data_IF_168163977468
#
_entry.id   IF_168163977468
#
_cell.length_a   1.000
_cell.length_b   1.000
_cell.length_c   1.000
_cell.angle_alpha   90.00
_cell.angle_beta   90.00
_cell.angle_gamma   90.00
#
_symmetry.space_group_name_H-M   'P 1'
#
loop_
_entity.id
_entity.type
_entity.pdbx_description
1 polymer ?
#
# COMPACT_ATOMS: atom_id res chain seq x y z
N UNK A 1 -6.82 56.24 -12.70
CA UNK A 1 -6.54 54.84 -12.85
C UNK A 1 -5.87 54.26 -11.41
N UNK A 2 -6.29 53.16 -10.89
CA UNK A 2 -6.60 52.75 -9.61
C UNK A 2 -5.31 51.62 -9.37
N UNK A 3 -4.60 52.24 -8.09
CA UNK A 3 -3.11 51.37 -7.86
C UNK A 3 -3.47 50.25 -7.29
N UNK A 4 -5.03 49.80 -7.02
CA UNK A 4 -5.02 48.94 -6.23
C UNK A 4 -6.01 47.73 -7.14
N UNK A 5 -6.11 47.66 -8.52
CA UNK A 5 -6.30 46.80 -9.39
C UNK A 5 -5.31 45.60 -9.85
N UNK A 6 -4.05 46.61 -10.01
CA UNK A 6 -2.69 45.81 -10.10
C UNK A 6 -2.11 45.01 -9.05
N UNK A 7 -2.13 45.30 -7.69
CA UNK A 7 -2.03 44.36 -6.64
C UNK A 7 -3.34 43.33 -6.63
N UNK A 8 -4.32 43.50 -7.38
CA UNK A 8 -5.03 42.18 -7.23
C UNK A 8 -5.13 41.23 -8.48
N UNK A 9 -4.71 41.66 -9.37
CA UNK A 9 -3.66 40.91 -10.69
C UNK A 9 -2.79 40.10 -10.05
N UNK A 10 -2.10 40.75 -9.85
CA UNK A 10 -0.68 40.03 -9.74
C UNK A 10 -0.78 38.72 -8.54
N UNK A 11 -1.82 38.65 -7.38
CA UNK A 11 -2.01 37.46 -6.78
C UNK A 11 -3.10 36.14 -7.33
N UNK A 12 -3.32 36.56 -8.89
CA UNK A 12 -4.11 35.78 -9.11
C UNK A 12 -3.22 34.90 -10.53
N UNK A 13 -1.63 35.32 -10.30
CA UNK A 13 -1.08 34.49 -11.33
C UNK A 13 0.15 33.75 -10.51
N UNK A 14 0.31 33.70 -9.21
CA UNK A 14 1.27 32.42 -8.85
C UNK A 14 0.97 31.09 -9.65
N UNK A 15 1.90 30.86 -10.46
CA UNK A 15 1.74 29.51 -11.25
C UNK A 15 1.84 28.34 -9.98
N UNK A 16 1.24 27.54 -9.99
CA UNK A 16 0.71 26.49 -9.02
C UNK A 16 2.22 26.07 -8.66
N UNK A 17 2.60 26.02 -7.38
CA UNK A 17 3.80 25.43 -7.15
C UNK A 17 3.83 23.95 -7.67
N UNK A 18 5.08 23.75 -7.93
CA UNK A 18 5.69 21.70 -7.86
C UNK A 18 4.74 21.00 -6.72
N UNK A 19 5.19 21.85 -5.15
CA UNK A 19 4.58 20.91 -4.34
C UNK A 19 2.69 21.21 -4.33
N UNK A 20 2.40 22.55 -5.12
CA UNK A 20 0.75 22.30 -4.91
C UNK A 20 0.43 21.47 -6.20
N UNK A 21 1.17 21.21 -6.95
CA UNK A 21 0.36 20.32 -8.58
C UNK A 21 0.84 18.90 -7.68
N UNK A 22 1.64 18.54 -6.71
CA UNK A 22 2.33 17.47 -6.18
C UNK A 22 0.82 16.77 -5.31
N UNK A 23 0.56 17.94 -4.79
CA UNK A 23 -0.30 17.62 -3.34
C UNK A 23 -1.57 17.55 -3.89
N UNK A 24 -2.28 18.15 -5.34
CA UNK A 24 -2.91 17.44 -6.06
C UNK A 24 -3.18 16.36 -6.57
N UNK A 25 -2.20 16.41 -7.14
CA UNK A 25 -2.09 14.84 -7.70
C UNK A 25 -2.41 13.56 -6.65
N UNK A 26 -1.70 13.46 -5.43
CA UNK A 26 -2.11 13.07 -4.81
C UNK A 26 -3.16 13.04 -3.56
N UNK A 27 -3.76 13.45 -3.61
CA UNK A 27 -4.70 13.91 -2.50
C UNK A 27 -6.34 13.69 -3.28
N UNK A 28 -6.35 12.73 -4.04
CA UNK A 28 -7.73 12.20 -4.98
C UNK A 28 -8.74 12.45 -4.23
N UNK A 29 -9.78 12.23 -4.44
CA UNK A 29 -11.09 12.36 -3.73
C UNK A 29 -11.25 11.13 -2.84
N UNK A 30 -11.20 10.07 -2.98
CA UNK A 30 -11.11 8.74 -2.34
C UNK A 30 -9.54 9.00 -1.01
N UNK A 31 -8.73 9.79 -1.62
CA UNK A 31 -7.97 9.79 -0.67
C UNK A 31 -8.23 10.34 0.71
N UNK A 32 -8.98 11.67 0.50
CA UNK A 32 -9.83 12.67 1.23
C UNK A 32 -10.76 12.11 2.43
N UNK A 33 -11.73 11.39 1.46
CA UNK A 33 -12.85 10.48 2.09
C UNK A 33 -11.98 9.29 2.73
N UNK A 34 -10.92 8.62 2.55
CA UNK A 34 -9.97 7.66 3.70
C UNK A 34 -9.86 8.29 4.78
N UNK A 35 -9.14 9.35 4.32
CA UNK A 35 -8.47 10.13 5.54
C UNK A 35 -9.40 10.84 6.32
N UNK A 36 -10.23 11.17 5.99
CA UNK A 36 -11.79 11.65 6.82
C UNK A 36 -12.38 10.71 7.57
N UNK A 37 -12.37 9.54 7.06
CA UNK A 37 -12.91 8.39 8.17
C UNK A 37 -11.80 7.71 9.07
N UNK A 38 -11.20 8.28 8.84
CA UNK A 38 -10.09 7.25 10.01
C UNK A 38 -9.73 8.58 10.83
N UNK A 39 -9.71 9.99 10.65
CA UNK A 39 -9.74 11.09 11.50
C UNK A 39 -11.33 11.14 12.32
N UNK A 40 -12.02 10.47 11.73
CA UNK A 40 -13.55 10.49 12.45
C UNK A 40 -13.60 9.23 13.11
N UNK A 41 -12.81 8.29 12.81
CA UNK A 41 -12.37 6.85 14.17
C UNK A 41 -11.65 7.25 15.40
N UNK A 42 -10.57 8.34 14.89
CA UNK A 42 -9.75 8.51 15.45
C UNK A 42 -10.53 9.88 16.70
N UNK A 43 -11.52 10.89 16.36
CA UNK A 43 -11.95 11.48 17.29
C UNK A 43 -13.53 10.45 18.05
N UNK A 44 -13.86 9.99 17.13
CA UNK A 44 -14.95 8.91 17.73
C UNK A 44 -14.57 8.42 19.28
N UNK A 45 -13.18 7.23 19.19
CA UNK A 45 -12.25 6.60 20.08
C UNK A 45 -11.92 7.62 21.27
N UNK A 46 -11.46 9.36 20.53
CA UNK A 46 -10.87 10.24 21.68
C UNK A 46 -12.45 10.76 22.70
N UNK A 47 -13.49 10.61 22.04
CA UNK A 47 -14.95 11.23 22.83
C UNK A 47 -15.47 10.29 24.03
N UNK A 48 -15.34 8.82 23.53
CA UNK A 48 -16.09 7.97 23.93
C UNK A 48 -14.71 7.21 25.40
N UNK A 49 -13.59 7.64 25.04
CA UNK A 49 -12.37 7.83 26.53
C UNK A 49 -12.82 8.48 26.96
N UNK A 50 -13.04 9.70 26.90
CA UNK A 50 -13.29 10.80 27.23
C UNK A 50 -14.54 10.81 28.54
N UNK A 51 -16.06 10.09 27.93
CA UNK A 51 -16.92 9.75 28.54
C UNK A 51 -16.80 8.54 29.52
N UNK A 52 -16.02 7.84 29.41
CA UNK A 52 -15.50 6.77 30.86
C UNK A 52 -15.22 7.08 32.04
N UNK A 53 -13.94 8.37 31.68
CA UNK A 53 -13.10 8.96 32.38
C UNK A 53 -14.21 9.75 33.48
N UNK A 54 -15.19 10.39 33.05
CA UNK A 54 -15.77 11.75 34.07
C UNK A 54 -16.21 10.81 34.96
N UNK A 55 -16.29 9.60 35.39
CA UNK A 55 -17.51 8.62 36.45
C UNK A 55 -16.68 8.67 37.73
N UNK A 56 -15.52 9.35 37.62
CA UNK A 56 -14.31 9.20 38.76
C UNK A 56 -14.15 10.92 39.64
N UNK A 57 -15.04 10.87 40.48
CA UNK A 57 -14.76 12.07 40.99
C UNK A 57 -13.83 12.44 42.02
N UNK A 58 -12.72 13.20 41.43
CA UNK A 58 -11.38 13.83 42.09
C UNK A 58 -11.08 15.00 40.93
N UNK A 59 -11.44 16.12 41.79
CA UNK A 59 -11.26 17.89 40.97
C UNK A 59 -10.12 17.91 41.15
N UNK A 60 -9.18 17.67 41.92
CA UNK A 60 -7.66 18.50 41.80
C UNK A 60 -6.91 17.80 41.12
N UNK A 61 -6.62 16.35 40.30
CA UNK A 61 -5.92 16.04 39.09
C UNK A 61 -6.31 16.23 37.93
N UNK A 62 -7.35 17.12 37.95
CA UNK A 62 -7.81 17.29 36.32
C UNK A 62 -6.94 18.59 35.60
N UNK A 63 -5.86 19.27 35.97
CA UNK A 63 -5.50 20.27 34.67
C UNK A 63 -4.42 19.72 34.53
N UNK A 64 -3.57 18.42 34.93
CA UNK A 64 -2.34 17.77 34.53
C UNK A 64 -2.08 16.84 33.50
N UNK A 65 -3.50 16.67 33.48
CA UNK A 65 -3.79 15.34 32.59
C UNK A 65 -4.85 14.96 30.99
N UNK A 66 -4.97 16.42 30.78
CA UNK A 66 -5.74 16.57 29.98
C UNK A 66 -5.13 16.53 28.25
N UNK A 67 -4.01 15.91 28.26
CA UNK A 67 -3.62 15.85 27.07
C UNK A 67 -2.55 14.55 27.05
N UNK A 68 -3.55 13.04 27.56
CA UNK A 68 -2.85 11.87 27.56
C UNK A 68 -3.67 11.25 26.75
N UNK A 69 -2.93 11.05 25.70
CA UNK A 69 -3.55 10.30 25.10
C UNK A 69 -4.96 10.41 24.11
N UNK A 70 -4.71 10.94 22.65
CA UNK A 70 -5.67 10.49 21.47
C UNK A 70 -5.74 8.76 21.59
N UNK A 71 -6.80 7.90 21.13
CA UNK A 71 -6.70 6.65 21.69
C UNK A 71 -5.74 5.87 20.07
N UNK A 72 -4.98 6.58 19.46
CA UNK A 72 -4.87 5.75 18.12
C UNK A 72 -4.68 4.16 18.39
N UNK A 73 -5.54 3.63 19.07
CA UNK A 73 -4.87 1.82 19.30
C UNK A 73 -6.95 1.96 18.53
N UNK A 74 -7.56 2.60 18.17
CA UNK A 74 -8.77 2.57 17.52
C UNK A 74 -8.84 2.69 16.47
N UNK A 75 -8.15 3.01 15.39
CA UNK A 75 -8.42 2.85 14.29
C UNK A 75 -7.73 1.43 13.49
N UNK A 76 -9.16 1.38 13.04
CA UNK A 76 -9.40 -0.41 12.23
C UNK A 76 -9.20 -0.14 11.01
N UNK A 77 -8.10 0.51 9.85
CA UNK A 77 -7.82 0.41 8.48
C UNK A 77 -8.16 -1.48 8.25
N UNK A 78 -8.10 -2.08 9.07
CA UNK A 78 -8.80 -3.75 8.69
C UNK A 78 -9.65 -3.62 8.37
N UNK A 79 -10.53 -3.18 8.94
CA UNK A 79 -12.01 -3.53 9.12
C UNK A 79 -12.20 -2.50 7.84
N UNK A 80 -11.88 -1.21 7.44
CA UNK A 80 -11.89 -0.51 6.46
C UNK A 80 -11.99 -0.95 4.62
N UNK A 81 -11.09 -2.30 5.21
CA UNK A 81 -10.62 -2.92 3.81
C UNK A 81 -11.53 -3.49 3.70
N UNK A 82 -12.31 -4.80 4.52
CA UNK A 82 -12.97 -5.26 4.53
C UNK A 82 -14.07 -5.39 4.39
N UNK A 83 -14.71 -4.21 4.94
CA UNK A 83 -16.10 -3.20 4.15
C UNK A 83 -15.97 -2.85 3.06
N UNK A 84 -14.96 -2.04 2.61
CA UNK A 84 -14.97 -2.27 1.28
C UNK A 84 -14.79 -2.80 -0.13
N UNK A 85 -14.49 -4.36 0.40
CA UNK A 85 -14.79 -5.86 -0.34
C UNK A 85 -15.93 -6.22 -0.35
N UNK A 86 -16.66 -5.73 0.64
CA UNK A 86 -17.82 -6.91 1.14
C UNK A 86 -19.02 -6.93 -0.21
N UNK A 87 -19.13 -5.67 -0.74
CA UNK A 87 -20.14 -5.48 -1.82
C UNK A 87 -19.20 -6.08 -3.48
N UNK A 88 -18.16 -6.56 -3.24
CA UNK A 88 -17.73 -6.98 -4.36
C UNK A 88 -17.53 -8.50 -4.82
N UNK A 89 -17.06 -8.81 -3.45
CA UNK A 89 -17.03 -10.37 -3.80
C UNK A 89 -18.01 -11.46 -2.84
N UNK A 90 -19.25 -11.73 -3.88
CA UNK A 90 -20.00 -13.10 -3.25
C UNK A 90 -19.56 -13.81 -2.45
N UNK A 91 -19.84 -13.63 -1.05
CA UNK A 91 -19.67 -14.75 -0.32
C UNK A 91 -19.74 -16.20 -0.90
N UNK A 92 -18.63 -16.69 -0.33
CA UNK A 92 -18.38 -18.21 -0.73
C UNK A 92 -18.39 -18.33 -2.52
N UNK A 93 -17.25 -17.64 -3.21
CA UNK A 93 -16.19 -18.16 -4.57
C UNK A 93 -15.04 -18.43 -4.00
N UNK A 94 -14.39 -19.72 -3.66
CA UNK A 94 -13.47 -20.02 -3.55
C UNK A 94 -12.10 -19.64 -4.93
N UNK A 95 -11.46 -18.78 -4.09
CA UNK A 95 -10.26 -18.11 -5.31
C UNK A 95 -9.73 -19.56 -6.01
N UNK A 96 -9.95 -19.53 -7.79
CA UNK A 96 -9.66 -20.42 -8.36
C UNK A 96 -8.14 -20.80 -8.55
N UNK A 97 -6.84 -20.41 -7.52
CA UNK A 97 -5.55 -20.45 -7.88
C UNK A 97 -4.97 -19.86 -6.83
N UNK A 98 -3.81 -20.78 -6.25
CA UNK A 98 -3.03 -20.31 -5.00
C UNK A 98 -2.54 -19.74 -5.19
N UNK A 99 -2.07 -18.65 -5.89
CA UNK A 99 -1.60 -17.35 -6.24
C UNK A 99 -2.54 -16.49 -6.05
N UNK A 100 -3.67 -16.47 -6.72
CA UNK A 100 -4.62 -15.00 -6.58
C UNK A 100 -4.81 -15.43 -4.82
N UNK A 101 -4.90 -16.62 -4.08
CA UNK A 101 -5.02 -16.64 -2.59
C UNK A 101 -4.12 -16.36 -2.08
N UNK A 102 -2.40 -16.29 -2.41
CA UNK A 102 -1.48 -15.39 -1.46
C UNK A 102 -1.01 -14.18 -1.84
N UNK A 103 -1.95 -13.57 -2.86
CA UNK A 103 -2.07 -12.39 -3.14
C UNK A 103 -3.16 -11.58 -2.50
N UNK A 104 -4.18 -12.24 -2.07
CA UNK A 104 -5.12 -11.82 -1.28
C UNK A 104 -4.61 -11.88 0.48
N UNK A 105 -3.84 -13.28 0.05
CA UNK A 105 -3.46 -12.95 1.79
C UNK A 105 -2.22 -12.16 2.51
N UNK A 106 -1.58 -11.76 1.27
CA UNK A 106 -0.43 -10.92 1.66
C UNK A 106 -1.00 -9.22 1.48
N UNK A 107 -1.63 -8.99 0.52
CA UNK A 107 -1.93 -7.74 0.62
C UNK A 107 -3.28 -7.30 1.80
N UNK A 108 -3.97 -8.38 2.40
CA UNK A 108 -4.35 -8.42 3.81
C UNK A 108 -3.15 -8.26 4.78
N UNK A 109 -2.09 -8.69 5.01
CA UNK A 109 -1.27 -8.21 5.66
C UNK A 109 -0.75 -7.04 5.35
N UNK A 110 -0.45 -6.53 4.48
CA UNK A 110 -0.04 -5.33 4.12
C UNK A 110 -0.99 -3.89 4.62
N UNK A 111 -2.36 -4.10 4.55
CA UNK A 111 -3.03 -3.48 5.32
C UNK A 111 -2.97 -3.64 6.90
N UNK A 112 -2.65 -4.90 7.01
CA UNK A 112 -2.59 -4.87 8.93
C UNK A 112 -1.23 -3.60 9.19
N UNK A 113 -0.01 -4.31 8.38
CA UNK A 113 1.10 -3.47 8.12
C UNK A 113 1.15 -1.77 8.27
N UNK A 114 0.09 -1.36 7.06
CA UNK A 114 0.16 0.05 7.36
C UNK A 114 -0.76 0.82 8.61
N UNK A 115 -1.91 -0.18 9.47
CA UNK A 115 -2.08 0.18 10.23
C UNK A 115 -1.54 -0.07 11.93
N UNK A 116 -0.65 -0.50 11.78
CA UNK A 116 0.69 -0.75 12.82
C UNK A 116 1.56 0.25 12.58
N UNK A 117 1.91 0.44 11.10
CA UNK A 117 2.85 2.01 11.03
C UNK A 117 1.97 3.29 11.36
N UNK A 118 1.02 3.45 10.96
CA UNK A 118 -0.06 4.65 11.32
C UNK A 118 -0.03 4.82 12.84
N UNK A 119 -0.59 3.83 13.45
CA UNK A 119 -0.35 4.07 14.98
C UNK A 119 0.79 3.74 15.83
N UNK A 120 1.97 3.80 14.90
CA UNK A 120 3.38 4.32 15.51
C UNK A 120 3.50 5.53 15.13
N UNK A 121 3.20 5.83 14.06
CA UNK A 121 3.41 7.77 13.57
C UNK A 121 2.42 8.39 14.51
N UNK A 122 1.34 7.93 14.66
CA UNK A 122 0.27 8.69 15.46
C UNK A 122 0.91 8.63 17.27
N UNK A 123 1.69 7.58 17.59
CA UNK A 123 2.16 7.83 18.96
C UNK A 123 2.98 8.56 19.46
N UNK A 124 4.23 8.49 18.09
CA UNK A 124 5.18 9.04 18.06
C UNK A 124 5.22 10.30 17.77
N UNK A 125 4.16 10.93 17.11
CA UNK A 125 4.27 12.45 16.98
C UNK A 125 3.95 13.00 18.44
N UNK A 126 2.97 12.14 18.89
CA UNK A 126 2.43 12.93 20.02
C UNK A 126 3.57 12.50 21.26
N UNK A 127 4.45 11.26 21.33
CA UNK A 127 5.56 11.60 22.54
C UNK A 127 6.92 12.46 21.78
N UNK A 128 7.13 12.92 20.73
CA UNK A 128 7.36 13.80 19.91
C UNK A 128 7.55 15.26 20.49
N UNK A 129 6.06 15.78 20.70
CA UNK A 129 5.66 17.12 20.64
C UNK A 129 5.39 17.33 22.69
N UNK A 130 5.05 15.68 23.37
CA UNK A 130 5.74 16.25 24.93
C UNK A 130 6.89 16.22 24.82
N UNK A 131 7.26 15.41 24.49
CA UNK A 131 8.74 15.79 25.27
C UNK A 131 9.35 16.91 24.92
N UNK A 132 9.26 17.31 23.65
CA UNK A 132 9.33 19.06 23.08
C UNK A 132 8.91 19.90 24.63
N UNK A 133 7.90 19.91 24.77
CA UNK A 133 6.81 20.70 25.67
C UNK A 133 7.60 20.58 26.71
N UNK A 134 7.86 19.48 27.33
CA UNK A 134 8.38 19.06 28.72
C UNK A 134 9.68 19.35 28.43
N UNK A 135 10.60 20.04 27.90
CA UNK A 135 12.11 20.26 27.66
C UNK A 135 11.82 21.34 27.28
N UNK A 136 10.94 22.46 26.69
CA UNK A 136 10.84 24.18 26.79
C UNK A 136 10.08 24.64 28.18
N UNK A 137 9.58 23.87 29.18
CA UNK A 137 9.00 24.40 29.74
C UNK A 137 9.76 25.30 31.34
N UNK A 138 10.87 24.68 31.26
CA UNK A 138 12.04 25.03 31.85
C UNK A 138 11.72 24.24 33.91
N UNK A 139 12.83 24.30 34.57
CA UNK A 139 12.45 23.24 35.56
C UNK A 139 11.71 24.08 36.70
N UNK A 140 10.21 24.42 36.88
CA UNK A 140 9.43 24.83 37.90
C UNK A 140 8.58 23.76 38.51
N UNK A 141 8.82 22.15 38.36
CA UNK A 141 8.45 21.23 38.40
C UNK A 141 8.75 20.00 39.65
N UNK A 142 8.17 20.15 40.90
CA UNK A 142 9.43 19.66 41.50
C UNK A 142 10.09 18.57 41.54
N UNK A 143 11.72 18.44 41.89
CA UNK A 143 12.19 16.86 41.04
C UNK A 143 11.86 15.66 42.26
N UNK A 144 10.68 15.30 42.09
CA UNK A 144 10.81 13.75 41.95
C UNK A 144 11.52 12.95 41.55
N UNK A 145 11.81 11.44 42.39
CA UNK A 145 12.77 10.72 42.24
C UNK A 145 13.16 10.06 40.82
N UNK A 146 14.13 10.69 40.13
CA UNK A 146 14.89 10.20 39.16
C UNK A 146 13.89 10.83 37.62
N UNK A 147 14.26 12.12 37.39
CA UNK A 147 14.64 12.82 36.12
C UNK A 147 15.07 11.83 35.26
N UNK A 148 14.02 10.85 34.63
CA UNK A 148 14.22 10.27 33.12
C UNK A 148 14.42 11.12 32.37
N UNK A 149 15.87 10.98 31.64
CA UNK A 149 16.10 11.84 30.39
C UNK A 149 14.56 12.07 29.64
N UNK A 150 14.23 13.42 29.04
CA UNK A 150 12.89 13.43 28.36
C UNK A 150 13.16 12.99 27.07
N UNK A 151 14.20 12.94 26.70
CA UNK A 151 14.80 11.93 25.35
C UNK A 151 14.58 10.38 25.23
N UNK A 152 14.86 9.63 26.66
CA UNK A 152 15.06 8.51 26.26
C UNK A 152 13.78 7.65 26.41
N UNK A 153 11.98 8.17 26.29
CA UNK A 153 11.39 7.79 25.85
C UNK A 153 11.05 7.73 24.42
N UNK A 154 12.11 8.31 23.48
CA UNK A 154 11.40 8.45 22.03
C UNK A 154 11.60 6.81 21.34
N UNK A 155 10.44 6.19 21.47
CA UNK A 155 10.07 5.48 20.93
C UNK A 155 10.79 3.91 19.99
N UNK A 156 12.05 4.11 20.52
CA UNK A 156 13.00 2.83 20.60
C UNK A 156 12.22 1.65 19.99
N UNK A 157 11.57 0.78 20.83
CA UNK A 157 11.09 -0.32 21.26
C UNK A 157 10.08 -0.54 19.56
N UNK A 158 9.22 0.66 19.86
CA UNK A 158 8.27 0.55 18.47
C UNK A 158 8.79 0.55 16.85
N UNK A 159 9.33 1.15 16.76
CA UNK A 159 9.99 1.73 15.14
C UNK A 159 10.78 0.20 14.70
N UNK A 160 11.36 -0.42 15.92
CA UNK A 160 12.35 -1.13 14.99
C UNK A 160 11.33 -2.57 14.79
N UNK A 161 10.09 -3.00 15.78
CA UNK A 161 9.38 -4.32 15.11
C UNK A 161 8.68 -4.20 13.90
N UNK A 162 8.22 -2.32 13.74
CA UNK A 162 7.67 -2.25 12.66
C UNK A 162 8.85 -2.01 11.59
N UNK A 163 10.01 -1.45 11.84
CA UNK A 163 11.24 -2.33 10.66
C UNK A 163 10.99 -3.29 10.14
N UNK A 164 11.21 -4.54 10.97
CA UNK A 164 11.12 -6.13 11.05
C UNK A 164 10.08 -6.49 10.46
N UNK A 165 9.03 -5.98 10.93
CA UNK A 165 7.66 -6.26 9.86
C UNK A 165 7.76 -5.83 8.54
N UNK A 166 8.04 -4.67 8.66
CA UNK A 166 8.09 -3.83 6.96
C UNK A 166 8.81 -4.56 6.42
N UNK A 167 10.20 -5.33 6.53
CA UNK A 167 11.24 -5.60 5.79
C UNK A 167 10.82 -7.15 5.54
N UNK A 168 9.98 -8.05 6.17
CA UNK A 168 9.32 -9.38 6.17
C UNK A 168 8.14 -9.05 5.41
N UNK A 169 7.09 -8.42 5.04
CA UNK A 169 6.46 -8.06 4.25
C UNK A 169 7.08 -7.50 3.01
N UNK A 170 7.65 -6.88 2.75
CA UNK A 170 8.34 -6.23 1.55
C UNK A 170 8.80 -7.29 0.85
N UNK A 171 9.59 -8.70 1.26
CA UNK A 171 10.17 -9.85 1.01
C UNK A 171 8.90 -10.61 0.54
N UNK A 172 8.05 -10.68 1.16
CA UNK A 172 6.96 -11.68 0.70
C UNK A 172 6.41 -11.18 -0.09
N UNK A 173 5.86 -9.55 -0.46
CA UNK A 173 5.47 -9.51 -1.68
C UNK A 173 6.40 -9.29 -2.70
N UNK A 174 7.80 -9.04 -2.25
CA UNK A 174 8.48 -9.31 -3.74
C UNK A 174 8.68 -10.61 -4.77
N UNK A 175 8.70 -11.48 -3.29
CA UNK A 175 8.65 -12.91 -3.44
C UNK A 175 7.06 -13.17 -4.17
N UNK A 176 5.74 -13.00 -3.96
CA UNK A 176 4.75 -13.11 -4.72
C UNK A 176 4.43 -12.52 -6.31
N UNK A 177 4.79 -11.61 -6.44
CA UNK A 177 5.37 -11.02 -7.35
C UNK A 177 6.27 -11.29 -8.67
N UNK A 178 7.29 -12.12 -7.86
CA UNK A 178 8.33 -13.12 -8.99
C UNK A 178 7.57 -14.12 -8.97
N UNK A 179 6.59 -14.65 -8.32
CA UNK A 179 5.52 -15.79 -8.92
C UNK A 179 4.94 -15.73 -9.75
N UNK A 180 3.82 -14.75 -9.47
CA UNK A 180 2.63 -14.15 -10.61
C UNK A 180 3.66 -13.52 -11.52
N UNK A 181 4.86 -12.51 -11.85
CA UNK A 181 5.36 -11.88 -12.72
C UNK A 181 5.77 -13.87 -13.84
N UNK A 182 6.10 -14.72 -13.21
CA UNK A 182 6.91 -16.17 -13.89
C UNK A 182 5.46 -17.05 -14.59
N UNK A 183 4.19 -16.62 -13.95
CA UNK A 183 3.17 -17.92 -14.31
C UNK A 183 2.35 -16.97 -15.63
N UNK A 184 1.93 -15.90 -15.22
CA UNK A 184 1.93 -14.47 -16.10
C UNK A 184 3.00 -14.98 -18.19
N UNK A 185 4.39 -14.56 -17.56
CA UNK A 185 5.00 -15.18 -18.79
C UNK A 185 5.17 -16.58 -18.94
N UNK A 186 4.54 -17.81 -18.92
CA UNK A 186 4.36 -19.27 -18.67
C UNK A 186 3.26 -19.47 -19.42
N UNK A 187 1.70 -18.25 -19.50
CA UNK A 187 0.67 -18.26 -20.01
C UNK A 187 0.84 -18.07 -21.73
N UNK A 188 1.88 -16.32 -21.49
CA UNK A 188 2.10 -15.89 -22.48
C UNK A 188 2.70 -16.48 -23.69
N UNK A 189 3.82 -17.18 -22.88
CA UNK A 189 4.83 -18.30 -23.88
C UNK A 189 3.93 -19.48 -24.60
N UNK A 190 3.22 -19.87 -24.22
CA UNK A 190 2.18 -21.15 -24.32
C UNK A 190 0.90 -20.69 -25.64
N UNK A 191 0.58 -19.51 -25.75
CA UNK A 191 -0.09 -18.56 -26.66
C UNK A 191 1.06 -18.52 -27.54
N UNK A 192 1.70 -18.33 -27.99
CA UNK A 192 3.02 -17.80 -29.00
C UNK A 192 3.29 -19.66 -29.71
N UNK A 193 3.62 -20.40 -28.58
CA UNK A 193 4.34 -21.69 -29.37
C UNK A 193 3.09 -22.19 -30.08
N UNK A 194 2.05 -22.30 -29.23
CA UNK A 194 0.42 -23.32 -29.90
C UNK A 194 0.33 -22.32 -31.39
N UNK A 195 0.17 -21.00 -31.15
CA UNK A 195 -0.14 -20.06 -32.53
C UNK A 195 1.30 -20.75 -33.60
N UNK A 196 2.35 -21.13 -33.25
CA UNK A 196 3.14 -21.19 -34.46
C UNK A 196 3.50 -22.96 -34.54
N UNK A 197 2.72 -23.76 -33.92
CA UNK A 197 2.64 -25.33 -34.10
C UNK A 197 1.23 -25.13 -35.02
N UNK A 198 0.32 -24.79 -34.96
CA UNK A 198 -0.72 -24.43 -35.82
C UNK A 198 -0.44 -24.16 -37.10
N UNK A 199 0.31 -23.34 -37.26
CA UNK A 199 0.72 -22.92 -38.90
C UNK A 199 1.68 -23.89 -39.29
N UNK A 200 2.28 -24.01 -39.06
CA UNK A 200 3.34 -25.14 -38.85
C UNK A 200 2.67 -26.47 -39.52
N UNK A 201 1.74 -27.14 -39.00
CA UNK A 201 1.44 -27.76 -38.77
C UNK A 201 0.26 -27.63 -39.89
N UNK A 202 -0.19 -26.71 -40.23
CA UNK A 202 -1.47 -26.77 -40.64
C UNK A 202 -0.61 -26.43 -42.98
N UNK A 203 0.57 -26.23 -42.22
CA UNK A 203 1.43 -25.79 -43.62
C UNK A 203 2.15 -27.21 -44.44
N UNK A 204 2.18 -27.94 -43.46
CA UNK A 204 2.53 -29.37 -43.16
C UNK A 204 1.64 -30.43 -43.90
N UNK A 205 0.12 -30.32 -43.35
CA UNK A 205 -0.51 -30.72 -44.07
C UNK A 205 -1.29 -30.21 -45.42
N UNK A 206 -1.36 -29.32 -45.54
CA UNK A 206 -1.20 -28.92 -46.96
C UNK A 206 -0.81 -29.35 -48.04
N UNK A 207 0.82 -29.23 -48.26
CA UNK A 207 1.90 -29.93 -48.51
C UNK A 207 1.66 -31.62 -48.92
N UNK A 208 1.43 -32.40 -48.01
CA UNK A 208 1.03 -33.68 -47.97
C UNK A 208 -0.03 -33.82 -48.25
N UNK A 209 -1.15 -32.76 -48.52
CA UNK A 209 -2.23 -33.30 -49.30
C UNK A 209 -2.26 -33.43 -50.93
N UNK A 210 -1.36 -32.28 -51.23
CA UNK A 210 -1.22 -31.71 -52.23
C UNK A 210 -0.10 -33.05 -53.24
N UNK A 211 0.74 -33.34 -52.58
CA UNK A 211 1.68 -34.60 -52.85
C UNK A 211 0.59 -35.79 -53.52
N UNK A 212 -0.18 -36.31 -52.24
CA UNK A 212 -1.17 -37.48 -52.37
C UNK A 212 -2.14 -37.06 -53.79
N UNK A 213 -2.68 -35.98 -53.60
CA UNK A 213 -3.67 -35.12 -55.28
C UNK A 213 -2.70 -35.38 -56.49
N UNK A 214 -1.62 -34.80 -56.23
CA UNK A 214 -0.82 -35.04 -57.52
C UNK A 214 -0.66 -36.78 -57.60
N UNK A 215 -0.18 -37.62 -57.22
CA UNK A 215 0.18 -38.47 -57.16
C UNK A 215 -1.14 -39.47 -57.89
N UNK A 216 -2.75 -39.39 -56.89
CA UNK A 216 -3.91 -40.01 -57.36
C UNK A 216 -3.99 -38.87 -58.66
N UNK A 217 -3.99 -38.35 -58.96
CA UNK A 217 -3.99 -37.20 -60.79
C UNK A 217 -3.33 -37.84 -61.98
N UNK A 218 -1.78 -38.18 -61.22
CA UNK A 218 -1.12 -39.45 -62.44
C UNK A 218 -1.92 -40.52 -62.49
N UNK A 219 -2.45 -41.30 -61.66
CA UNK A 219 -2.49 -43.07 -61.65
C UNK A 219 -3.97 -43.15 -62.05
N UNK A 220 -4.82 -41.88 -62.60
CA UNK A 220 -6.17 -42.01 -62.89
C UNK A 220 -6.53 -41.23 -63.84
N UNK A 221 -6.62 -41.18 -64.89
CA UNK A 221 -6.78 -40.53 -66.12
C UNK A 221 -8.12 -40.67 -66.22
N UNK A 222 -9.16 -39.15 -65.77
CA UNK A 222 -10.45 -38.93 -66.02
C UNK A 222 -11.12 -40.06 -66.15
N UNK A 223 -12.52 -40.18 -64.75
CA UNK A 223 -13.62 -40.28 -65.03
C UNK A 223 -14.22 -39.46 -63.85
N UNK A 224 -15.15 -38.99 -64.21
CA UNK A 224 -16.57 -38.36 -63.58
C UNK A 224 -16.37 -37.82 -62.73
N UNK A 225 -17.26 -36.40 -62.13
CA UNK A 225 -17.75 -35.37 -61.47
C UNK A 225 -19.02 -36.20 -60.35
N UNK A 226 -18.75 -37.11 -59.34
CA UNK A 226 -19.13 -36.90 -58.01
C UNK A 226 -18.97 -37.17 -56.91
N UNK A 227 -18.36 -36.45 -55.97
CA UNK A 227 -19.09 -35.95 -54.95
C UNK A 227 -18.34 -35.13 -54.12
N UNK A 228 -18.70 -33.69 -54.13
CA UNK A 228 -18.77 -32.72 -53.33
C UNK A 228 -19.63 -33.15 -52.44
N UNK A 229 -19.61 -34.21 -50.52
CA UNK A 229 -19.66 -33.24 -49.37
C UNK A 229 -19.24 -34.53 -48.56
N UNK A 230 -17.71 -34.80 -48.30
CA UNK A 230 -18.03 -35.94 -46.53
C UNK A 230 -16.50 -34.81 -46.25
N UNK A 231 -17.26 -33.39 -46.13
CA UNK A 231 -16.81 -33.36 -44.80
C UNK A 231 -17.58 -32.69 -44.46
N UNK A 232 -18.64 -33.06 -43.90
CA UNK A 232 -19.90 -31.99 -43.22
C UNK A 232 -19.76 -32.81 -42.12
N UNK A 233 -18.52 -32.50 -41.11
CA UNK A 233 -17.79 -33.61 -40.09
C UNK A 233 -17.67 -32.57 -38.67
N UNK A 234 -18.65 -32.11 -38.13
CA UNK A 234 -19.50 -31.29 -36.85
C UNK A 234 -17.97 -30.30 -36.68
N UNK A 235 -18.57 -29.32 -36.39
CA UNK A 235 -17.93 -27.69 -35.88
C UNK A 235 -18.16 -28.14 -34.59
N UNK A 236 -16.77 -28.61 -34.09
CA UNK A 236 -16.60 -28.54 -32.45
C UNK A 236 -15.75 -27.34 -32.40
N UNK A 237 -16.08 -25.98 -32.73
CA UNK A 237 -15.83 -25.00 -32.74
C UNK A 237 -15.97 -24.28 -31.28
N UNK A 238 -17.17 -25.32 -29.97
CA UNK A 238 -17.47 -24.86 -28.90
C UNK A 238 -16.47 -24.90 -27.98
N UNK A 239 -15.58 -26.21 -27.88
CA UNK A 239 -14.29 -26.52 -26.83
C UNK A 239 -13.12 -25.77 -26.75
N UNK A 240 -12.69 -25.48 -28.55
CA UNK A 240 -11.66 -24.18 -28.53
C UNK A 240 -12.12 -22.87 -27.88
N UNK A 241 -12.55 -22.40 -28.08
CA UNK A 241 -13.98 -21.30 -27.84
C UNK A 241 -13.65 -20.92 -26.36
N UNK A 242 -14.16 -22.16 -25.94
CA UNK A 242 -14.36 -21.77 -24.43
C UNK A 242 -12.77 -22.15 -23.33
N UNK A 243 -12.59 -22.54 -23.73
CA UNK A 243 -10.98 -22.88 -23.64
C UNK A 243 -9.65 -21.61 -23.72
N UNK A 244 -10.35 -21.21 -24.94
CA UNK A 244 -9.66 -20.06 -25.25
C UNK A 244 -9.81 -18.52 -23.95
N UNK A 245 -11.73 -18.22 -24.18
CA UNK A 245 -11.65 -17.75 -22.82
C UNK A 245 -11.55 -18.16 -21.66
N UNK A 246 -11.22 -19.01 -21.42
CA UNK A 246 -10.87 -19.51 -19.64
C UNK A 246 -9.41 -18.93 -19.48
N UNK A 247 -8.49 -19.31 -20.37
CA UNK A 247 -7.22 -18.79 -20.49
C UNK A 247 -7.02 -17.44 -20.36
N UNK A 248 -7.72 -16.57 -21.33
CA UNK A 248 -7.92 -15.19 -21.38
C UNK A 248 -8.20 -14.56 -19.67
N UNK A 249 -9.16 -14.86 -19.50
CA UNK A 249 -9.87 -14.79 -17.88
C UNK A 249 -8.55 -14.96 -17.02
N UNK A 250 -8.38 -16.01 -17.10
CA UNK A 250 -6.87 -16.58 -16.30
C UNK A 250 -5.74 -15.08 -16.39
N UNK A 251 -5.33 -15.25 -17.43
CA UNK A 251 -4.21 -13.89 -17.35
C UNK A 251 -4.55 -12.86 -17.10
N UNK A 252 -5.83 -12.63 -16.85
CA UNK A 252 -6.01 -10.85 -16.68
C UNK A 252 -6.54 -10.98 -15.22
N UNK A 253 -6.74 -12.32 -14.65
CA UNK A 253 -6.63 -12.27 -13.18
C UNK A 253 -5.42 -12.07 -12.66
N UNK A 254 -4.24 -12.56 -13.13
CA UNK A 254 -3.01 -12.92 -12.65
C UNK A 254 -2.24 -11.31 -13.11
N UNK A 255 -2.55 -10.68 -13.95
CA UNK A 255 -2.04 -9.61 -14.98
C UNK A 255 -2.55 -8.30 -13.74
N UNK A 256 -3.68 -8.27 -12.86
CA UNK A 256 -4.29 -7.62 -12.54
C UNK A 256 -4.01 -7.76 -10.89
N UNK A 257 -3.67 -8.97 -10.24
CA UNK A 257 -2.78 -8.95 -9.16
C UNK A 257 -1.38 -8.88 -9.30
N UNK A 258 -0.78 -9.00 -10.43
CA UNK A 258 0.66 -8.88 -10.70
C UNK A 258 1.19 -6.99 -10.54
N UNK A 259 -0.08 -6.53 -11.34
CA UNK A 259 0.12 -5.25 -11.17
C UNK A 259 -0.21 -4.20 -9.49
N UNK A 260 -1.25 -4.97 -9.01
CA UNK A 260 -1.23 -5.12 -8.20
C UNK A 260 -0.14 -5.12 -6.32
N UNK A 261 0.51 -6.49 -6.61
CA UNK A 261 1.85 -6.76 -6.05
C UNK A 261 3.08 -5.62 -6.33
N UNK A 262 2.97 -5.17 -7.86
CA UNK A 262 3.91 -4.29 -7.88
C UNK A 262 3.71 -2.67 -7.59
N UNK A 263 2.75 -2.60 -7.01
CA UNK A 263 1.97 -0.52 -6.61
C UNK A 263 2.50 -0.96 -5.13
N UNK A 264 2.10 -2.12 -4.77
CA UNK A 264 2.53 -2.57 -2.99
C UNK A 264 3.91 -2.66 -2.60
N UNK A 265 4.54 -3.24 -3.70
CA UNK A 265 6.21 -3.19 -3.29
C UNK A 265 6.59 -1.67 -3.39
N UNK A 266 5.94 -1.17 -4.51
CA UNK A 266 6.62 0.82 -4.70
C UNK A 266 6.30 1.20 -3.30
N UNK A 267 4.81 1.04 -3.21
CA UNK A 267 4.57 1.88 -1.92
C UNK A 267 5.21 1.67 -0.43
N UNK A 268 5.72 -0.10 -0.04
CA UNK A 268 6.48 -0.50 0.75
C UNK A 268 8.05 0.16 0.87
N UNK A 269 8.56 0.03 -0.16
CA UNK A 269 9.86 0.41 -0.47
C UNK A 269 9.81 2.35 -0.40
N UNK A 270 8.91 3.25 -0.88
CA UNK A 270 8.84 4.07 -0.23
C UNK A 270 8.51 4.24 0.93
N UNK A 271 7.72 3.57 1.91
CA UNK A 271 7.58 3.64 3.10
C UNK A 271 8.61 3.28 4.36
N UNK A 272 9.22 2.63 3.77
CA UNK A 272 10.87 1.67 4.40
C UNK A 272 11.38 2.58 4.23
N UNK A 273 11.65 3.87 3.62
CA UNK A 273 12.97 4.78 3.48
C UNK A 273 12.73 5.63 4.16
N UNK A 274 11.08 5.96 4.50
CA UNK A 274 10.71 6.99 5.15
C UNK A 274 11.14 6.63 6.89
N UNK A 275 10.57 5.84 7.05
CA UNK A 275 10.69 4.26 8.41
C UNK A 275 11.95 4.93 8.72
N UNK A 276 13.03 4.17 7.70
CA UNK A 276 14.25 4.35 8.28
C UNK A 276 15.05 5.43 8.08
N UNK A 277 14.69 6.96 7.85
CA UNK A 277 15.59 7.98 8.14
C UNK A 277 14.99 8.47 9.68
N UNK A 278 13.40 8.39 9.75
CA UNK A 278 12.58 8.36 11.14
C UNK A 278 12.93 7.60 12.15
N UNK A 279 14.10 6.51 12.02
CA UNK A 279 14.44 5.25 12.71
C UNK A 279 15.89 5.70 12.91
N UNK A 280 17.12 6.37 12.10
CA UNK A 280 17.75 6.52 12.17
C UNK A 280 18.24 8.08 13.02
N UNK A 281 17.72 8.73 12.99
CA UNK A 281 17.04 9.73 13.55
C UNK A 281 16.80 10.09 14.84
N UNK A 282 15.99 9.15 15.31
CA UNK A 282 15.43 8.30 16.70
C UNK A 282 16.55 7.82 17.56
N UNK A 283 17.52 6.97 16.55
CA UNK A 283 18.44 6.46 17.58
C UNK A 283 19.65 7.64 17.79
N UNK A 284 19.76 8.07 16.56
CA UNK A 284 21.13 9.15 16.92
C UNK A 284 20.66 10.25 18.36
N UNK A 285 19.40 10.49 18.19
CA UNK A 285 18.74 11.40 19.49
C UNK A 285 19.55 10.59 20.61
N UNK A 286 18.62 9.58 20.65
CA UNK A 286 18.82 9.04 21.67
C UNK A 286 20.60 8.73 22.09
N UNK A 287 21.29 8.23 21.53
CA UNK A 287 22.58 7.96 21.37
C UNK A 287 23.48 9.08 22.22
N UNK A 288 22.72 10.45 22.00
CA UNK A 288 23.62 11.13 21.95
C UNK A 288 22.82 11.70 23.95
N UNK A 289 21.30 11.36 23.48
CA UNK A 289 20.38 11.61 25.56
C UNK A 289 21.91 10.73 26.02
N UNK A 290 21.65 9.57 26.05
CA UNK A 290 22.07 8.31 26.96
C UNK A 290 23.65 8.82 27.42
N UNK A 291 24.55 9.51 26.48
CA UNK A 291 25.99 10.10 26.59
C UNK A 291 25.83 11.22 27.10
N UNK A 292 24.76 12.16 27.20
CA UNK A 292 25.09 13.14 28.05
C UNK A 292 24.58 12.97 29.67
N UNK A 293 23.65 11.89 29.80
CA UNK A 293 23.01 10.94 30.63
C UNK A 293 24.10 10.78 31.54
N UNK A 294 25.19 9.79 30.80
CA UNK A 294 26.30 9.48 31.62
C UNK A 294 27.09 9.85 32.26
N UNK A 295 27.69 11.56 31.35
CA UNK A 295 28.24 12.60 31.55
C UNK A 295 27.77 13.25 32.90
N UNK A 296 26.81 13.28 33.22
CA UNK A 296 26.16 14.36 33.91
C UNK A 296 26.34 15.66 33.67
N UNK A 297 26.12 15.82 32.47
CA UNK A 297 26.20 17.10 31.84
C UNK A 297 25.25 17.50 31.56
N UNK A 298 24.60 18.48 32.14
CA UNK A 298 23.44 19.44 32.10
C UNK A 298 23.70 20.08 31.14
N UNK A 299 24.68 21.06 31.07
CA UNK A 299 24.69 22.31 30.00
C UNK A 299 24.82 21.61 28.45
N UNK A 300 25.08 20.22 27.95
CA UNK A 300 25.20 19.73 27.00
C UNK A 300 23.84 19.11 26.61
N UNK A 301 23.25 18.63 27.79
CA UNK A 301 21.82 18.29 27.85
C UNK A 301 20.64 19.36 27.14
N UNK A 302 20.93 20.10 27.52
CA UNK A 302 20.19 21.62 27.45
C UNK A 302 20.53 22.28 26.14
N UNK A 303 21.79 21.81 25.67
CA UNK A 303 22.11 22.66 24.10
C UNK A 303 21.34 21.08 23.21
N UNK A 304 21.19 19.99 23.53
CA UNK A 304 21.13 19.01 22.16
C UNK A 304 19.74 18.96 22.58
N UNK A 305 19.07 19.18 23.55
CA UNK A 305 17.27 19.75 23.68
C UNK A 305 17.22 20.78 23.34
N UNK A 306 18.00 21.96 22.45
CA UNK A 306 17.56 23.35 22.06
C UNK A 306 17.87 22.65 20.14
N UNK A 307 18.83 21.60 20.00
CA UNK A 307 18.86 21.64 18.98
C UNK A 307 17.64 20.78 18.10
N UNK A 308 17.37 19.80 18.88
CA UNK A 308 16.04 18.78 18.67
C UNK A 308 14.56 19.98 19.20
N UNK A 309 14.51 20.69 19.24
CA UNK A 309 13.46 21.68 19.06
C UNK A 309 13.74 22.33 17.54
N UNK A 310 15.30 22.95 17.20
CA UNK A 310 15.11 23.17 16.13
C UNK A 310 14.99 22.50 14.84
N UNK A 311 15.40 21.37 14.80
CA UNK A 311 14.70 20.37 14.31
C UNK A 311 13.57 19.70 13.93
N UNK A 312 12.47 19.95 15.32
CA UNK A 312 10.89 19.67 15.18
C UNK A 312 10.58 20.07 13.89
N UNK A 313 10.72 20.67 13.23
CA UNK A 313 9.95 20.91 11.71
C UNK A 313 10.29 20.17 10.86
N UNK A 314 11.31 19.47 10.64
CA UNK A 314 11.74 18.62 9.87
C UNK A 314 11.41 17.07 9.86
N UNK A 315 11.26 16.81 11.28
CA UNK A 315 10.99 15.38 12.35
C UNK A 315 9.52 14.88 12.19
N UNK A 316 8.69 16.11 12.16
CA UNK A 316 6.88 16.19 12.01
C UNK A 316 7.08 16.09 10.75
N UNK A 317 7.58 16.89 9.44
CA UNK A 317 7.29 17.06 8.32
C UNK A 317 7.78 15.57 7.29
N UNK A 318 8.38 14.74 8.23
CA UNK A 318 9.22 13.50 7.57
C UNK A 318 7.73 12.22 8.27
N UNK A 319 7.60 12.48 9.43
CA UNK A 319 6.29 11.81 10.29
C UNK A 319 4.85 12.00 9.56
N UNK A 320 4.48 12.84 8.66
CA UNK A 320 3.76 13.39 8.19
C UNK A 320 3.51 12.97 6.63
N UNK A 321 4.67 12.74 5.89
CA UNK A 321 5.04 12.43 4.50
C UNK A 321 4.57 10.81 4.84
N UNK A 322 5.39 10.44 6.29
CA UNK A 322 4.90 8.88 6.13
C UNK A 322 3.44 8.24 6.02
N UNK A 323 2.57 9.30 6.73
CA UNK A 323 1.34 9.46 7.14
C UNK A 323 0.64 9.37 6.08
N UNK A 324 0.81 9.84 4.98
CA UNK A 324 0.03 10.73 3.69
C UNK A 324 0.49 9.36 2.94
N UNK A 325 1.99 8.67 2.61
CA UNK A 325 2.00 7.69 2.05
C UNK A 325 1.72 6.38 2.30
N UNK A 326 1.45 6.09 4.11
CA UNK A 326 0.29 5.13 4.73
C UNK A 326 -1.11 4.93 3.60
N UNK A 327 -1.99 6.52 3.90
CA UNK A 327 -3.23 6.28 3.54
C UNK A 327 -2.85 6.14 2.21
N UNK A 328 -2.12 6.24 1.18
CA UNK A 328 -2.13 6.20 -0.13
C UNK A 328 -1.97 4.72 -0.74
N UNK A 329 -0.73 4.14 0.41
CA UNK A 329 -1.00 2.58 0.16
C UNK A 329 -2.11 1.92 0.17
N UNK A 330 -2.69 1.99 1.26
CA UNK A 330 -4.09 1.58 1.99
C UNK A 330 -5.31 1.92 0.72
N UNK A 331 -4.74 2.67 0.01
CA UNK A 331 -6.14 3.09 -0.81
C UNK A 331 -6.07 2.43 -2.15
N UNK A 332 -4.55 2.13 -2.33
CA UNK A 332 -4.09 1.60 -3.50
C UNK A 332 -4.17 -0.07 -3.15
N UNK A 333 -3.95 -0.71 -1.91
CA UNK A 333 -4.42 -1.69 -1.37
C UNK A 333 -5.67 -2.11 -1.98
N UNK A 334 -6.60 -1.54 -1.44
CA UNK A 334 -8.11 -1.59 -1.51
C UNK A 334 -8.42 -1.38 -2.99
N UNK A 335 -8.36 -0.59 -3.72
CA UNK A 335 -8.35 -0.63 -5.07
C UNK A 335 -7.91 -1.84 -6.11
N UNK A 336 -6.92 -1.98 -5.86
CA UNK A 336 -6.37 -3.66 -6.36
C UNK A 336 -6.74 -4.64 -5.76
N UNK A 337 -7.57 -4.58 -4.73
CA UNK A 337 -8.22 -6.15 -3.77
C UNK A 337 -9.75 -5.61 -5.00
N UNK A 338 -10.37 -4.98 -5.35
CA UNK A 338 -11.19 -4.64 -5.95
C UNK A 338 -11.17 -5.47 -7.17
N UNK A 339 -9.73 -4.67 -8.16
CA UNK A 339 -10.13 -4.87 -9.52
C UNK A 339 -9.48 -6.29 -9.80
N UNK A 340 -9.02 -6.86 -8.93
CA UNK A 340 -8.56 -8.45 -9.11
C UNK A 340 -9.64 -9.13 -8.90
N UNK A 341 -10.79 -8.70 -7.84
CA UNK A 341 -12.09 -9.31 -7.15
C UNK A 341 -13.17 -9.36 -8.44
N UNK A 342 -12.49 -8.52 -9.32
CA UNK A 342 -14.14 -7.63 -10.53
C UNK A 342 -13.73 -8.78 -11.65
N UNK A 343 -12.17 -9.14 -11.94
CA UNK A 343 -11.55 -9.76 -13.10
C UNK A 343 -11.79 -11.46 -12.23
N UNK A 344 -11.96 -11.64 -11.22
CA UNK A 344 -12.56 -13.11 -10.68
C UNK A 344 -13.83 -13.57 -11.38
N UNK A 345 -14.78 -12.63 -10.60
CA UNK A 345 -16.10 -12.54 -11.19
C UNK A 345 -16.41 -12.27 -12.40
N UNK A 346 -15.61 -11.89 -13.65
CA UNK A 346 -15.75 -11.31 -14.83
C UNK A 346 -15.54 -12.99 -15.66
#
# INVERSE_FOLDING_TARGET
MNVKEERESSLRNKAPSVNHEYLEAFRTKSYVEIYDKVQTQLATAATTAGATRNNNNNKEAIRNNSLQHPHYQECDLLQLCQEALADELPHQQPSPHPLLDEYFHVSLEACRTCESLLKNVLRTRTDYNRNIATATAGPTVDPGPQSRNPLSGVSQVRFNEAQDCHFSLLRRLISARRKLKRRIRLLGFLKKTLGVALVVGYAAFALASAAVIAAHCAVVGLALAASVSLFGGISKKAAGSKNKNKRTRAYARLDAAAKGVYVLVNDFDTMSRLVGRLYDETEHNRAIAELCARKQNDEMLKEVVRDFAAHEGWFLEQLKELEQHIYLCFLNIIRSRRMVAQEIIN
#
